data_IF_380725476949
#
_entry.id   IF_380725476949
#
_cell.length_a   1.000
_cell.length_b   1.000
_cell.length_c   1.000
_cell.angle_alpha   90.00
_cell.angle_beta   90.00
_cell.angle_gamma   90.00
#
_symmetry.space_group_name_H-M   'P 1'
#
loop_
_entity.id
_entity.type
_entity.pdbx_description
1 polymer ?
#
# COMPACT_ATOMS: atom_id res chain seq x y z
N UNK A 1 -27.46 14.66 0.01
CA UNK A 1 -26.00 14.27 -0.69
C UNK A 1 -26.25 13.58 -1.70
N UNK A 2 -26.38 13.47 -2.93
CA UNK A 2 -26.67 12.65 -4.26
C UNK A 2 -26.01 11.40 -4.09
N UNK A 3 -24.55 11.31 -3.70
CA UNK A 3 -24.08 10.49 -3.69
C UNK A 3 -24.18 9.11 -3.13
N UNK A 4 -24.34 9.23 -1.43
CA UNK A 4 -24.21 8.84 -0.43
C UNK A 4 -26.22 7.66 -0.61
N UNK A 5 -27.26 8.69 -1.51
CA UNK A 5 -28.36 7.97 -1.53
C UNK A 5 -28.40 7.12 -2.88
N UNK A 6 -27.83 7.71 -3.65
CA UNK A 6 -27.14 6.49 -5.20
C UNK A 6 -26.68 5.41 -4.71
N UNK A 7 -25.43 5.72 -3.95
CA UNK A 7 -25.25 4.38 -3.50
C UNK A 7 -25.78 3.26 -2.28
N UNK A 8 -26.27 3.76 -1.81
CA UNK A 8 -27.36 2.98 -0.35
C UNK A 8 -28.46 2.20 -1.14
N UNK A 9 -29.11 3.00 -1.97
CA UNK A 9 -30.03 2.27 -3.19
C UNK A 9 -29.44 1.15 -3.57
N UNK A 10 -28.43 1.20 -4.96
CA UNK A 10 -27.23 -0.06 -5.29
C UNK A 10 -27.03 -1.40 -4.36
N UNK A 11 -26.78 -0.97 -3.74
CA UNK A 11 -26.10 -1.65 -1.93
C UNK A 11 -27.11 -2.27 -1.81
N UNK A 12 -28.20 -2.39 -1.40
CA UNK A 12 -30.04 -2.81 -1.61
C UNK A 12 -30.30 -3.71 -2.36
N UNK A 13 -30.24 -2.87 -3.50
CA UNK A 13 -30.98 -3.26 -4.49
C UNK A 13 -30.40 -4.66 -4.76
N UNK A 14 -28.95 -4.60 -5.17
CA UNK A 14 -28.21 -5.82 -5.57
C UNK A 14 -27.29 -6.73 -4.44
N UNK A 15 -27.78 -6.61 -2.85
CA UNK A 15 -27.40 -7.25 -1.37
C UNK A 15 -25.52 -7.04 -1.57
N UNK A 16 -25.43 -5.94 -1.93
CA UNK A 16 -23.93 -5.55 -1.69
C UNK A 16 -23.38 -5.48 -0.45
N UNK A 17 -23.16 -6.15 0.67
CA UNK A 17 -23.04 -6.12 1.97
C UNK A 17 -21.63 -5.60 2.54
N UNK A 18 -20.78 -5.86 1.43
CA UNK A 18 -19.15 -5.63 1.25
C UNK A 18 -18.44 -4.74 0.46
N UNK A 19 -17.39 -4.35 0.38
CA UNK A 19 -16.32 -4.56 -0.74
C UNK A 19 -15.18 -4.78 -0.64
N UNK A 20 -14.25 -5.00 -2.02
CA UNK A 20 -13.13 -5.29 -1.58
C UNK A 20 -12.02 -4.18 -2.48
N UNK A 21 -10.57 -3.98 -0.71
CA UNK A 21 -9.83 -2.75 -1.23
C UNK A 21 -8.75 -3.05 -1.03
N UNK A 22 -7.59 -2.99 -1.67
CA UNK A 22 -6.48 -3.20 -1.48
C UNK A 22 -6.19 -1.80 -0.79
N UNK A 23 -5.43 -1.98 0.75
CA UNK A 23 -4.93 -1.33 1.56
C UNK A 23 -3.52 -0.74 1.48
N UNK A 24 -3.10 0.19 1.45
CA UNK A 24 -1.77 0.62 1.73
C UNK A 24 -1.63 1.06 3.26
N UNK A 25 -0.67 0.24 3.78
CA UNK A 25 -0.46 0.96 5.36
C UNK A 25 0.19 2.17 5.35
N UNK A 26 -0.13 2.83 6.30
CA UNK A 26 0.57 4.34 6.42
C UNK A 26 2.02 4.76 7.20
N UNK A 27 2.14 3.77 7.81
CA UNK A 27 3.81 3.52 8.24
C UNK A 27 4.60 2.53 7.51
N UNK A 28 4.48 2.01 6.76
CA UNK A 28 5.35 0.71 5.92
C UNK A 28 6.10 1.50 5.59
N UNK A 29 5.87 2.63 4.90
CA UNK A 29 6.81 3.96 4.26
C UNK A 29 8.15 4.64 5.56
N UNK A 30 8.10 3.84 6.51
CA UNK A 30 9.01 4.35 7.61
C UNK A 30 10.31 3.24 7.75
N UNK A 31 9.44 2.06 7.14
CA UNK A 31 10.40 0.83 7.23
C UNK A 31 10.51 0.07 6.17
N UNK A 32 11.21 0.50 4.90
CA UNK A 32 11.22 0.38 3.53
C UNK A 32 11.62 -0.78 3.17
N UNK A 33 13.08 -0.81 4.46
CA UNK A 33 13.70 -2.21 4.10
C UNK A 33 13.22 -3.80 4.41
N UNK A 34 12.42 -3.61 5.77
CA UNK A 34 11.71 -4.83 5.92
C UNK A 34 10.73 -4.90 5.02
N UNK A 35 10.63 -6.55 4.65
CA UNK A 35 9.28 -6.86 3.80
C UNK A 35 8.23 -6.59 4.47
N UNK A 36 7.18 -6.81 3.74
CA UNK A 36 5.72 -6.57 3.77
C UNK A 36 5.18 -7.52 4.81
N UNK A 37 5.24 -8.73 4.52
CA UNK A 37 4.82 -10.06 5.82
C UNK A 37 5.15 -9.25 7.29
N UNK A 38 6.66 -9.24 6.78
CA UNK A 38 7.73 -9.03 8.28
C UNK A 38 6.87 -7.87 9.03
N UNK A 39 6.74 -6.78 8.48
CA UNK A 39 6.46 -5.47 8.77
C UNK A 39 5.05 -5.63 9.81
N UNK A 40 4.11 -6.55 8.51
CA UNK A 40 2.55 -7.35 9.14
C UNK A 40 2.35 -7.85 10.04
N UNK A 41 3.66 -8.49 10.82
CA UNK A 41 3.66 -9.85 12.01
C UNK A 41 4.13 -8.64 13.09
N UNK A 42 4.54 -7.18 13.01
CA UNK A 42 4.72 -6.30 14.19
C UNK A 42 3.72 -5.90 15.06
N UNK A 43 3.95 -6.10 16.37
CA UNK A 43 2.84 -5.75 17.39
C UNK A 43 3.29 -4.57 17.91
N UNK A 44 2.39 -3.46 18.60
CA UNK A 44 3.16 -2.85 19.98
C UNK A 44 2.65 -3.66 21.04
N UNK A 45 3.21 -3.14 21.96
CA UNK A 45 2.90 -4.00 23.53
C UNK A 45 1.86 -4.22 23.79
N UNK A 46 0.66 -3.02 23.68
CA UNK A 46 -0.58 -3.39 23.81
C UNK A 46 -1.18 -4.65 22.47
N UNK A 47 -0.55 -5.30 21.83
CA UNK A 47 -1.17 -6.19 20.71
C UNK A 47 -1.51 -5.84 19.47
N UNK A 48 -1.94 -3.99 19.77
CA UNK A 48 -1.67 -3.52 18.35
C UNK A 48 -1.00 -3.75 16.69
N UNK A 49 -1.64 -3.70 15.79
CA UNK A 49 -0.62 -4.04 15.10
C UNK A 49 -0.14 -2.16 15.20
N UNK A 50 1.56 -2.46 14.24
CA UNK A 50 1.77 -1.14 14.09
C UNK A 50 1.90 -0.28 13.31
N UNK A 51 0.75 -0.34 12.52
CA UNK A 51 0.10 0.33 11.45
C UNK A 51 -1.31 1.05 12.14
N UNK A 52 -1.49 2.65 12.14
CA UNK A 52 -2.79 3.20 12.73
C UNK A 52 -4.03 2.53 11.35
N UNK A 53 -3.63 2.62 10.58
CA UNK A 53 -4.81 2.51 9.25
C UNK A 53 -5.01 0.53 8.96
N UNK A 54 -4.07 -0.21 9.47
CA UNK A 54 -4.45 -1.35 8.88
C UNK A 54 -5.49 -1.34 10.11
N UNK A 55 -5.22 -1.10 11.61
CA UNK A 55 -6.32 -0.99 12.79
C UNK A 55 -7.32 -0.71 12.50
N UNK A 56 -7.57 0.74 11.84
CA UNK A 56 -8.77 1.08 11.63
C UNK A 56 -10.15 0.20 11.05
N UNK A 57 -9.15 -0.51 9.65
CA UNK A 57 -10.09 -1.50 9.02
C UNK A 57 -10.39 -2.71 10.08
N UNK A 58 -9.79 -3.39 10.73
CA UNK A 58 -9.75 -4.27 11.75
C UNK A 58 -10.91 -3.80 12.50
N UNK A 59 -10.76 -2.76 13.06
CA UNK A 59 -12.43 -2.14 13.70
C UNK A 59 -13.19 -2.03 13.72
N UNK A 60 -13.37 -1.74 12.40
CA UNK A 60 -14.99 -1.32 11.36
C UNK A 60 -15.30 -3.10 10.96
N UNK A 61 -14.93 -3.87 11.11
CA UNK A 61 -15.14 -5.50 11.21
C UNK A 61 -15.13 -5.81 9.75
N UNK A 62 -13.12 -5.13 8.73
CA UNK A 62 -12.54 -5.42 7.86
C UNK A 62 -12.51 -6.96 7.72
N UNK A 63 -12.67 -7.92 6.56
CA UNK A 63 -11.58 -8.94 6.76
C UNK A 63 -10.85 -9.18 6.01
N UNK A 64 -9.44 -9.50 6.73
CA UNK A 64 -7.97 -9.85 5.74
C UNK A 64 -8.08 -11.09 5.06
N UNK A 65 -8.07 -10.50 3.51
CA UNK A 65 -7.69 -11.41 3.21
C UNK A 65 -6.67 -12.06 2.42
N UNK A 66 -5.68 -11.18 2.19
CA UNK A 66 -4.22 -11.43 1.92
C UNK A 66 -3.20 -10.12 1.51
N UNK A 67 -2.14 -10.48 1.34
CA UNK A 67 -0.80 -9.71 0.56
C UNK A 67 -1.23 -10.09 -0.76
N UNK A 68 -1.43 -8.72 -1.91
CA UNK A 68 -0.36 -9.23 -3.25
C UNK A 68 0.81 -8.25 -3.29
N UNK A 69 1.55 -9.33 -3.42
CA UNK A 69 3.30 -9.07 -3.64
C UNK A 69 3.28 -8.37 -5.22
N UNK A 70 4.09 -7.58 -5.02
CA UNK A 70 4.18 -6.81 -5.99
C UNK A 70 3.05 -6.16 -7.10
N UNK A 71 1.95 -5.57 -6.52
CA UNK A 71 0.59 -5.61 -6.81
C UNK A 71 0.70 -4.28 -7.74
N UNK A 72 1.86 -3.41 -7.61
CA UNK A 72 2.27 -2.57 -8.57
C UNK A 72 3.55 -2.59 -8.40
N UNK A 73 4.19 -2.69 -10.19
CA UNK A 73 5.43 -2.91 -10.49
C UNK A 73 5.65 -1.81 -11.35
N UNK A 74 7.10 -0.90 -11.37
CA UNK A 74 7.18 0.32 -12.58
C UNK A 74 8.74 0.22 -12.51
N UNK A 75 8.75 0.53 -13.92
CA UNK A 75 10.51 0.37 -14.53
C UNK A 75 10.40 1.69 -15.27
N UNK A 76 11.11 2.80 -14.87
CA UNK A 76 11.02 3.89 -15.77
C UNK A 76 13.05 4.41 -15.88
N UNK A 77 13.22 5.46 -16.75
CA UNK A 77 14.80 6.13 -16.82
C UNK A 77 14.78 7.05 -15.52
N UNK A 78 16.06 6.91 -15.04
CA UNK A 78 16.08 7.37 -14.26
C UNK A 78 16.49 9.23 -13.99
N UNK A 79 15.80 9.70 -15.16
CA UNK A 79 15.38 11.00 -15.27
C UNK A 79 14.10 11.12 -14.52
N UNK A 80 12.91 10.16 -15.07
CA UNK A 80 12.11 10.29 -14.60
C UNK A 80 11.88 10.59 -12.87
N UNK A 81 12.97 9.15 -12.61
CA UNK A 81 12.77 8.82 -11.14
C UNK A 81 13.60 10.04 -10.30
N UNK A 82 14.27 10.48 -11.09
CA UNK A 82 14.89 11.95 -10.37
C UNK A 82 13.74 13.19 -10.44
N UNK A 83 12.86 13.57 -11.60
CA UNK A 83 11.55 14.15 -11.25
C UNK A 83 10.60 13.89 -10.09
N UNK A 84 10.18 12.54 -10.50
CA UNK A 84 9.15 11.96 -9.21
C UNK A 84 9.79 12.55 -7.98
N UNK A 85 10.86 12.12 -7.74
CA UNK A 85 11.52 12.07 -6.42
C UNK A 85 12.00 12.93 -5.54
N UNK A 86 12.73 13.79 -6.39
CA UNK A 86 13.74 15.16 -6.00
C UNK A 86 14.93 14.27 -6.16
N UNK A 87 15.32 13.16 -6.10
CA UNK A 87 16.16 12.35 -5.45
C UNK A 87 17.49 12.27 -6.42
N UNK A 88 19.06 12.08 -5.95
CA UNK A 88 20.23 11.94 -7.67
C UNK A 88 20.57 10.38 -7.23
N UNK A 89 20.36 9.72 -8.11
CA UNK A 89 20.92 8.54 -8.16
C UNK A 89 22.10 8.66 -9.09
N UNK A 90 23.85 8.25 -8.03
CA UNK A 90 24.90 8.07 -8.60
C UNK A 90 25.15 6.80 -9.07
N UNK A 91 24.64 5.97 -7.99
CA UNK A 91 25.37 4.41 -7.85
C UNK A 91 24.28 3.32 -8.31
N UNK A 92 24.70 2.76 -8.68
CA UNK A 92 23.58 0.99 -8.74
C UNK A 92 23.59 0.79 -7.22
N UNK A 93 22.30 0.24 -7.14
CA UNK A 93 21.78 0.09 -5.47
C UNK A 93 20.16 0.08 -5.46
N UNK A 94 19.89 0.31 -4.28
CA UNK A 94 18.52 0.20 -3.50
C UNK A 94 19.03 1.58 -3.10
N UNK A 95 17.47 2.26 -3.13
CA UNK A 95 17.50 3.83 -2.57
C UNK A 95 15.84 3.94 -1.76
N UNK A 96 16.04 4.43 -0.39
CA UNK A 96 15.01 4.62 -0.08
C UNK A 96 14.51 5.91 -0.74
N UNK A 97 12.95 5.99 -0.90
CA UNK A 97 12.66 6.67 -2.10
C UNK A 97 11.23 7.72 -0.94
N UNK A 98 11.40 8.59 -0.94
CA UNK A 98 10.04 9.89 -0.38
C UNK A 98 8.72 9.11 -0.44
N UNK A 99 7.90 8.28 0.39
CA UNK A 99 6.69 7.57 -0.01
C UNK A 99 6.41 6.11 -0.20
N UNK A 100 7.74 5.70 -0.72
CA UNK A 100 8.06 4.50 -0.78
C UNK A 100 7.89 3.31 0.10
N UNK A 101 6.97 2.24 -0.06
CA UNK A 101 7.22 1.09 0.86
C UNK A 101 8.06 0.10 1.33
N UNK A 102 8.83 0.02 -0.38
CA UNK A 102 9.76 -1.08 -0.59
C UNK A 102 10.71 0.33 -1.16
N UNK A 103 12.23 -0.49 -1.22
CA UNK A 103 13.22 0.07 -1.96
C UNK A 103 13.46 -0.11 -3.43
N UNK A 104 13.61 1.53 -4.03
CA UNK A 104 13.76 1.50 -5.27
C UNK A 104 15.12 0.61 -6.05
N UNK A 105 14.58 0.09 -6.63
CA UNK A 105 16.38 -1.01 -7.19
C UNK A 105 16.08 0.20 -8.34
N UNK A 106 17.82 0.52 -8.51
CA UNK A 106 18.41 1.30 -9.42
C UNK A 106 19.63 0.69 -9.86
N UNK A 107 19.84 0.74 -11.39
CA UNK A 107 20.48 0.00 -12.14
C UNK A 107 20.91 1.22 -13.24
N UNK A 108 22.16 1.38 -12.77
CA UNK A 108 22.88 3.06 -13.43
C UNK A 108 22.84 3.05 -15.15
N UNK A 109 23.95 1.43 -15.10
CA UNK A 109 24.52 0.79 -16.52
C UNK A 109 23.00 0.84 -17.40
N UNK A 110 22.18 0.82 -17.08
CA UNK A 110 21.01 0.38 -17.88
C UNK A 110 20.12 1.80 -18.28
N UNK A 111 20.10 3.26 -17.18
CA UNK A 111 19.92 3.75 -16.51
C UNK A 111 18.29 4.04 -16.43
N UNK A 112 18.00 3.25 -15.58
CA UNK A 112 16.64 2.98 -15.27
C UNK A 112 16.41 2.75 -13.95
N UNK A 113 15.14 2.56 -13.16
CA UNK A 113 15.32 1.92 -11.82
C UNK A 113 13.93 1.37 -11.90
N UNK A 114 13.25 0.24 -11.17
CA UNK A 114 11.86 -0.58 -10.93
C UNK A 114 12.17 -0.49 -9.46
N UNK A 115 10.95 0.24 -9.30
CA UNK A 115 9.81 -0.46 -8.20
C UNK A 115 8.83 -1.20 -7.96
N UNK A 116 8.54 -1.85 -7.03
CA UNK A 116 7.67 -2.89 -6.55
C UNK A 116 6.89 -2.51 -5.66
N UNK A 117 5.61 -2.43 -5.31
CA UNK A 117 5.02 -2.54 -3.93
C UNK A 117 3.85 -3.46 -3.80
N UNK A 118 3.49 -4.15 -2.90
CA UNK A 118 2.52 -4.67 -1.89
C UNK A 118 1.12 -4.53 -1.50
N UNK A 119 0.08 -4.73 -1.79
CA UNK A 119 -0.99 -3.94 -0.91
C UNK A 119 -1.45 -5.30 -0.10
N UNK A 120 -2.25 -4.74 0.82
CA UNK A 120 -2.80 -5.97 1.79
C UNK A 120 -4.28 -5.85 1.53
N UNK A 121 -4.90 -7.00 0.98
CA UNK A 121 -6.48 -6.90 0.23
C UNK A 121 -7.33 -7.32 1.65
N UNK A 122 -8.54 -6.45 1.54
CA UNK A 122 -9.44 -6.30 2.66
C UNK A 122 -10.45 -6.62 1.95
N UNK A 123 -11.70 -7.61 2.48
CA UNK A 123 -13.27 -7.42 2.34
C UNK A 123 -13.66 -6.56 3.38
N UNK A 124 -14.12 -5.07 3.14
CA UNK A 124 -14.96 -4.00 3.97
C UNK A 124 -16.59 -4.23 4.32
N UNK A 125 -16.84 -4.19 5.14
CA UNK A 125 -18.44 -3.64 5.00
C UNK A 125 -18.72 -2.92 4.68
N UNK A 126 -19.74 -2.42 4.38
CA UNK A 126 -20.80 -1.28 4.40
C UNK A 126 -20.95 -0.91 5.91
N UNK A 127 -20.92 0.35 6.59
CA UNK A 127 -21.46 0.43 7.81
C UNK A 127 -22.72 0.73 6.98
N UNK A 128 -23.50 0.77 8.36
CA UNK A 128 -25.50 1.47 7.96
C UNK A 128 -25.26 2.76 8.40
#
# INVERSE_FOLDING_TARGET
NLLLTATSKILHEHAISSYLSPVRPSNKQLYPNFSFDEFLSWRTDDGDLVDPWLNHFIRIGAQRLGVAHDAITMTAPLTNWTEWTGMLFPVTGDYVIPGGHRLLRVDREKGVATYAEDHLWFDIPFSD
#
